data_IF_504877004645
#
_entry.id   IF_504877004645
#
_cell.length_a   1.000
_cell.length_b   1.000
_cell.length_c   1.000
_cell.angle_alpha   90.00
_cell.angle_beta   90.00
_cell.angle_gamma   90.00
#
_symmetry.space_group_name_H-M   'P 1'
#
loop_
_entity.id
_entity.type
_entity.pdbx_description
1 polymer ?
#
# COMPACT_ATOMS: atom_id res chain seq x y z
N UNK A 1 7.79 -4.46 -6.39
CA UNK A 1 7.59 -4.43 -7.81
C UNK A 1 6.00 -5.18 -8.26
N UNK A 2 5.62 -6.69 -7.01
CA UNK A 2 4.39 -6.97 -7.25
C UNK A 2 3.25 -6.34 -6.87
N UNK A 3 3.30 -5.36 -6.14
CA UNK A 3 1.68 -4.73 -6.05
C UNK A 3 1.74 -3.60 -7.18
N UNK A 4 2.69 -3.07 -7.46
CA UNK A 4 2.19 -2.38 -9.00
C UNK A 4 1.91 -3.24 -9.78
N UNK A 5 2.36 -4.55 -10.20
CA UNK A 5 1.38 -5.33 -10.91
C UNK A 5 -0.08 -5.62 -10.52
N UNK A 6 -0.23 -6.08 -9.37
CA UNK A 6 -1.34 -6.41 -8.82
C UNK A 6 -2.44 -5.19 -8.78
N UNK A 7 -2.22 -4.10 -9.16
CA UNK A 7 -2.90 -2.77 -9.00
C UNK A 7 -3.07 -2.29 -10.44
N UNK A 8 -2.32 -3.17 -11.59
CA UNK A 8 -2.83 -3.13 -12.93
C UNK A 8 -1.62 -2.41 -13.17
N UNK A 9 -0.20 -2.40 -12.79
CA UNK A 9 1.05 -2.03 -13.88
C UNK A 9 0.82 -0.78 -14.20
N UNK A 10 -0.09 0.00 -13.41
CA UNK A 10 -0.46 1.92 -14.30
C UNK A 10 1.07 2.80 -13.89
N UNK A 11 1.66 3.34 -14.93
CA UNK A 11 2.47 4.43 -14.39
C UNK A 11 3.91 3.76 -14.53
N UNK A 12 4.91 4.35 -14.16
CA UNK A 12 6.30 3.95 -14.22
C UNK A 12 6.27 3.38 -12.66
N UNK A 13 6.90 1.75 -12.80
CA UNK A 13 7.22 0.78 -11.56
C UNK A 13 7.74 1.92 -10.26
N UNK A 14 6.92 1.96 -9.22
CA UNK A 14 7.74 2.72 -8.40
C UNK A 14 8.84 1.75 -7.39
N UNK A 15 10.04 2.75 -7.32
CA UNK A 15 11.34 2.54 -6.92
C UNK A 15 11.46 2.89 -5.10
N UNK A 16 11.30 2.38 -4.08
CA UNK A 16 10.96 2.71 -2.86
C UNK A 16 12.73 2.76 -2.31
N UNK A 17 13.30 3.59 -2.81
CA UNK A 17 15.02 4.31 -2.37
C UNK A 17 15.10 4.08 -1.02
N UNK A 18 14.30 3.62 0.05
CA UNK A 18 14.47 3.73 1.82
C UNK A 18 14.87 2.29 2.06
N UNK A 19 15.86 2.38 2.96
CA UNK A 19 16.49 0.66 3.64
C UNK A 19 15.23 0.81 4.67
N UNK A 20 14.28 1.52 5.13
CA UNK A 20 13.43 1.75 5.65
C UNK A 20 11.56 1.62 5.14
N UNK A 21 10.86 0.92 5.31
CA UNK A 21 9.61 1.06 5.10
C UNK A 21 8.65 1.90 5.93
N UNK A 22 8.01 3.06 4.63
CA UNK A 22 7.17 3.82 5.68
C UNK A 22 6.07 3.29 6.28
N UNK A 23 5.40 3.98 6.95
CA UNK A 23 4.01 3.97 7.75
C UNK A 23 2.97 3.39 6.73
N UNK A 24 2.80 4.34 5.86
CA UNK A 24 2.46 4.54 4.91
C UNK A 24 2.89 5.15 3.13
N UNK A 25 2.43 4.20 2.12
CA UNK A 25 2.79 4.96 1.17
C UNK A 25 1.20 5.23 -0.24
N UNK A 26 1.43 6.48 -0.30
CA UNK A 26 0.18 7.05 -1.52
C UNK A 26 0.79 6.88 -3.18
N UNK A 27 0.27 6.39 -4.00
CA UNK A 27 1.02 6.50 -5.23
C UNK A 27 -0.05 6.68 -6.42
N UNK A 28 -0.60 8.23 -6.89
CA UNK A 28 -1.14 8.38 -7.64
C UNK A 28 -1.04 8.19 -8.64
N UNK A 29 0.15 8.64 -9.09
CA UNK A 29 0.90 8.36 -10.52
C UNK A 29 0.68 6.51 -11.32
N UNK A 30 0.54 5.55 -10.23
CA UNK A 30 0.25 4.16 -10.12
C UNK A 30 -1.39 3.65 -9.84
N UNK A 31 -1.88 4.49 -9.22
CA UNK A 31 -3.40 4.39 -8.88
C UNK A 31 -3.56 3.64 -7.87
N UNK A 32 -3.02 3.53 -6.85
CA UNK A 32 -2.35 2.61 -5.65
C UNK A 32 -1.99 3.04 -4.52
N UNK A 33 -2.51 2.83 -3.36
CA UNK A 33 -1.72 3.22 -2.13
C UNK A 33 -1.68 1.59 -0.95
N UNK A 34 -0.73 2.18 0.21
CA UNK A 34 -0.50 0.97 1.20
C UNK A 34 -0.64 1.41 2.06
N UNK A 35 -1.04 0.85 3.38
CA UNK A 35 -0.93 1.21 4.72
C UNK A 35 -0.36 0.21 5.41
N UNK A 36 0.61 0.28 5.92
CA UNK A 36 1.62 -0.51 7.08
C UNK A 36 1.60 -0.61 8.20
N UNK A 37 0.91 0.57 8.64
CA UNK A 37 0.95 0.73 10.07
C UNK A 37 -0.86 1.36 10.68
N UNK A 38 -1.68 0.33 11.26
CA UNK A 38 -2.58 0.71 11.36
C UNK A 38 -3.32 1.94 12.32
N UNK A 39 -2.26 2.31 13.13
CA UNK A 39 -2.70 3.56 13.59
C UNK A 39 -2.32 4.93 13.15
N UNK A 40 -1.67 4.84 11.81
CA UNK A 40 -1.91 5.48 10.61
C UNK A 40 -2.97 5.70 9.81
N UNK A 41 -3.84 5.12 9.92
CA UNK A 41 -5.02 4.98 9.34
C UNK A 41 -5.69 6.21 8.92
N UNK A 42 -5.86 6.99 10.29
CA UNK A 42 -7.06 8.36 10.56
C UNK A 42 -5.73 9.46 9.00
N UNK A 43 -4.62 9.15 9.20
CA UNK A 43 -3.97 10.59 7.95
C UNK A 43 -3.46 9.82 7.03
N UNK A 44 -4.09 8.47 6.76
CA UNK A 44 -4.07 7.94 5.58
C UNK A 44 -5.47 7.83 4.61
N UNK A 45 -6.67 7.64 5.55
CA UNK A 45 -7.62 8.03 5.06
C UNK A 45 -8.18 9.38 4.62
N UNK A 46 -7.35 10.54 5.39
CA UNK A 46 -7.28 12.26 4.74
C UNK A 46 -6.45 12.32 3.76
N UNK A 47 -5.52 11.47 3.36
CA UNK A 47 -4.82 11.57 2.24
C UNK A 47 -5.36 10.99 1.39
N UNK A 48 -5.79 10.27 1.14
CA UNK A 48 -6.92 9.30 0.28
C UNK A 48 -7.92 10.51 -0.03
N UNK A 49 -8.34 11.07 0.65
CA UNK A 49 -9.63 12.17 0.18
C UNK A 49 -9.05 13.34 -0.84
N UNK A 50 -7.59 13.76 -0.12
CA UNK A 50 -6.93 14.31 -0.84
C UNK A 50 -6.27 14.24 -2.45
N UNK A 51 -5.81 12.99 -2.59
CA UNK A 51 -5.34 12.68 -4.01
C UNK A 51 -5.95 11.50 -4.66
N UNK A 52 -6.29 12.64 -5.55
CA UNK A 52 -7.33 12.01 -6.57
C UNK A 52 -6.84 11.06 -7.44
N UNK A 53 -7.44 9.89 -7.65
CA UNK A 53 -6.72 8.61 -8.57
C UNK A 53 -6.19 7.18 -7.87
N UNK A 54 -6.64 7.78 -7.14
CA UNK A 54 -6.31 5.75 -6.38
C UNK A 54 -7.30 5.07 -6.32
N UNK A 55 -7.08 4.36 -7.36
CA UNK A 55 -8.24 2.84 -7.58
C UNK A 55 -7.83 1.83 -7.07
N UNK A 56 -6.63 1.52 -6.58
CA UNK A 56 -6.67 0.36 -5.33
C UNK A 56 -5.88 0.72 -3.86
N UNK A 57 -6.52 -0.05 -2.82
CA UNK A 57 -5.63 -0.04 -1.41
C UNK A 57 -5.24 -1.24 -1.06
N UNK A 58 -4.13 -1.07 -0.12
CA UNK A 58 -3.66 -2.25 0.40
C UNK A 58 -3.52 -2.23 1.71
N UNK A 59 -3.96 -3.09 2.39
CA UNK A 59 -3.82 -3.20 4.24
C UNK A 59 -2.55 -4.02 4.81
N UNK A 60 -1.65 -3.97 5.30
CA UNK A 60 -0.79 -4.15 6.02
C UNK A 60 -1.60 -4.87 7.28
N UNK A 61 -2.39 -5.67 7.84
CA UNK A 61 -2.55 -5.50 8.53
C UNK A 61 -2.83 -7.62 9.06
N UNK A 62 -3.10 -8.04 10.38
CA UNK A 62 -2.85 -9.49 10.92
C UNK A 62 -4.36 -9.71 11.36
N UNK A 63 -5.70 -8.49 11.07
CA UNK A 63 -6.75 -8.40 11.88
C UNK A 63 -7.91 -8.31 10.30
N UNK A 64 -8.25 -9.56 10.31
CA UNK A 64 -9.54 -9.44 8.95
C UNK A 64 -11.08 -7.91 9.86
N UNK A 65 -11.23 -7.79 11.00
CA UNK A 65 -12.04 -6.75 11.74
C UNK A 65 -11.26 -5.80 11.02
N UNK A 66 -10.30 -5.12 11.74
CA UNK A 66 -9.31 -3.96 11.25
C UNK A 66 -9.50 -3.98 9.57
N UNK A 67 -8.94 -4.90 8.50
CA UNK A 67 -9.22 -5.26 7.39
C UNK A 67 -10.61 -4.59 6.99
N UNK A 68 -11.71 -4.91 7.43
CA UNK A 68 -12.98 -4.73 6.76
C UNK A 68 -13.19 -3.43 7.33
N UNK A 69 -12.97 -2.87 8.79
CA UNK A 69 -13.53 -1.31 9.10
C UNK A 69 -12.89 -0.32 8.12
N UNK A 70 -11.72 -0.19 8.34
CA UNK A 70 -10.69 -0.03 7.54
C UNK A 70 -11.19 0.16 5.90
N UNK A 71 -11.71 -0.55 5.33
CA UNK A 71 -11.71 -0.63 3.61
C UNK A 71 -13.29 -0.02 3.60
N UNK A 72 -14.21 -0.02 4.70
CA UNK A 72 -15.69 0.21 4.68
C UNK A 72 -14.98 1.67 4.95
N UNK A 73 -14.52 2.46 5.36
CA UNK A 73 -14.21 3.97 6.17
C UNK A 73 -13.88 4.58 4.23
N UNK A 74 -12.80 3.81 3.40
CA UNK A 74 -12.27 4.71 2.33
C UNK A 74 -13.04 4.66 1.43
N UNK A 75 -13.97 4.00 0.96
CA UNK A 75 -14.80 4.07 -0.59
C UNK A 75 -13.95 3.52 -1.58
N UNK A 76 -13.30 2.78 -1.27
CA UNK A 76 -12.60 2.42 -2.82
C UNK A 76 -12.59 0.89 -2.87
N UNK A 77 -13.73 0.56 -3.73
CA UNK A 77 -13.84 -0.56 -4.62
C UNK A 77 -13.13 -1.47 -4.45
N UNK A 78 -11.28 -1.22 -4.43
CA UNK A 78 -10.35 -2.44 -4.97
C UNK A 78 -9.17 -2.51 -3.65
N UNK A 79 -10.12 -2.79 -2.46
CA UNK A 79 -9.21 -2.84 -1.10
C UNK A 79 -8.61 -4.57 -1.00
N UNK A 80 -7.50 -4.51 -0.48
CA UNK A 80 -6.74 -5.82 -0.04
C UNK A 80 -5.90 -5.88 1.20
N UNK A 81 -5.87 -7.02 1.82
CA UNK A 81 -5.29 -7.30 3.02
C UNK A 81 -3.94 -8.20 2.87
N UNK A 82 -3.00 -7.35 3.58
CA UNK A 82 -2.10 -7.82 3.27
C UNK A 82 -1.28 -8.26 4.56
N UNK A 83 -0.24 -9.53 4.71
CA UNK A 83 -0.02 -9.52 6.34
C UNK A 83 1.71 -9.12 6.44
N UNK A 84 2.33 -8.42 7.13
CA UNK A 84 3.60 -7.65 7.61
C UNK A 84 4.79 -8.97 7.24
N UNK A 85 4.77 -9.88 7.38
CA UNK A 85 5.66 -10.85 6.60
C UNK A 85 5.79 -10.74 5.21
N UNK A 86 4.70 -10.83 4.70
CA UNK A 86 4.77 -10.89 2.99
C UNK A 86 5.29 -9.47 2.40
N UNK A 87 5.31 -8.38 3.18
CA UNK A 87 5.49 -7.33 2.43
C UNK A 87 7.27 -7.06 2.72
N UNK A 88 7.26 -8.22 4.25
CA UNK A 88 9.29 -7.36 4.10
C UNK A 88 9.54 -8.16 3.09
N UNK A 89 9.33 -9.54 3.01
CA UNK A 89 10.14 -10.43 1.69
C UNK A 89 9.66 -9.42 0.37
N UNK A 90 8.81 -9.06 -0.02
CA UNK A 90 9.03 -8.34 -1.38
C UNK A 90 10.14 -7.16 -1.37
N UNK A 91 10.09 -6.35 -0.11
CA UNK A 91 11.29 -5.51 0.09
C UNK A 91 12.55 -5.74 0.03
N UNK A 92 13.19 -6.85 0.94
CA UNK A 92 14.04 -7.42 1.04
C UNK A 92 14.70 -7.61 -0.55
N UNK A 93 13.47 -8.63 -1.33
CA UNK A 93 13.59 -8.96 -2.31
C UNK A 93 13.80 -8.09 -3.49
N UNK A 94 13.57 -6.83 -3.51
CA UNK A 94 14.27 -5.59 -4.06
C UNK A 94 15.62 -4.99 -3.93
N UNK A 95 16.00 -5.25 -2.66
CA UNK A 95 17.62 -4.92 -2.42
C UNK A 95 18.54 -5.73 -3.16
N UNK A 96 18.17 -6.95 -3.68
CA UNK A 96 19.01 -7.86 -4.19
C UNK A 96 19.97 -7.49 -5.64
N UNK A 97 19.63 -6.43 -6.16
CA UNK A 97 19.87 -5.74 -7.10
C UNK A 97 21.30 -4.63 -7.08
N UNK A 98 22.32 -5.03 -6.13
CA UNK A 98 23.39 -3.83 -5.90
C UNK A 98 24.25 -4.94 -5.80
N UNK A 99 24.80 -5.47 -6.60
CA UNK A 99 25.91 -6.71 -6.94
C UNK A 99 26.38 -6.59 -8.21
#
# INVERSE_FOLDING_TARGET
>A
PLLWLKAGAIGKRPELDSAELPNMLILPQNSFAVLLDEDCYGKFAEALLETKNIGTVYFVTNSEEAFREMSDGIGIEQTYQLYRDYIDNFVIGSRRNNL
#
